data_IF_741547913349
#
_entry.id   IF_741547913349
#
_cell.length_a   1.000
_cell.length_b   1.000
_cell.length_c   1.000
_cell.angle_alpha   90.00
_cell.angle_beta   90.00
_cell.angle_gamma   90.00
#
_symmetry.space_group_name_H-M   'P 1'
#
loop_
_entity.id
_entity.type
_entity.pdbx_description
1 polymer ?
#
# COMPACT_ATOMS: atom_id res chain seq x y z
N UNK A 1 9.15 -18.45 -9.57
CA UNK A 1 7.54 -18.93 -9.00
C UNK A 1 7.74 -17.56 -7.62
N UNK A 2 7.06 -16.39 -7.11
CA UNK A 2 7.22 -16.14 -5.71
C UNK A 2 6.38 -16.52 -5.44
N UNK A 3 7.32 -16.90 -3.63
CA UNK A 3 6.60 -17.69 -2.73
C UNK A 3 6.60 -16.56 -1.42
N UNK A 4 5.54 -16.61 -0.30
CA UNK A 4 5.63 -15.96 0.99
C UNK A 4 6.15 -16.72 2.29
N UNK A 5 6.96 -16.37 3.01
CA UNK A 5 6.77 -16.86 4.08
C UNK A 5 6.04 -16.15 5.45
N UNK A 6 5.20 -16.69 5.71
CA UNK A 6 4.39 -16.62 6.86
C UNK A 6 5.04 -17.19 8.01
N UNK A 7 4.98 -15.90 9.24
CA UNK A 7 5.44 -16.34 10.74
C UNK A 7 4.49 -16.22 11.91
N UNK A 8 3.65 -16.40 11.58
CA UNK A 8 2.38 -16.24 12.35
C UNK A 8 2.33 -17.87 13.42
N UNK A 9 2.10 -17.01 14.55
CA UNK A 9 2.35 -18.45 15.74
C UNK A 9 3.10 -18.94 15.55
N UNK A 10 4.37 -18.37 15.86
CA UNK A 10 5.89 -18.75 15.94
C UNK A 10 6.09 -20.12 14.98
N UNK A 11 5.04 -19.87 13.92
CA UNK A 11 5.27 -21.34 12.83
C UNK A 11 5.82 -20.41 11.50
N UNK A 12 6.73 -21.18 10.73
CA UNK A 12 7.24 -20.51 9.64
C UNK A 12 6.61 -21.48 8.58
N UNK A 13 5.52 -21.09 7.43
CA UNK A 13 4.93 -21.31 6.54
C UNK A 13 5.24 -20.71 4.97
N UNK A 14 5.59 -21.29 4.23
CA UNK A 14 5.94 -21.08 2.53
C UNK A 14 4.63 -21.48 1.91
N UNK A 15 3.67 -20.29 1.38
CA UNK A 15 3.17 -19.90 0.27
C UNK A 15 3.42 -19.33 -0.98
N UNK A 16 2.57 -20.26 -1.73
CA UNK A 16 3.39 -19.82 -3.22
C UNK A 16 2.02 -18.17 -3.22
N UNK A 17 2.18 -17.15 -3.85
CA UNK A 17 1.86 -15.70 -3.80
C UNK A 17 0.90 -16.08 -4.85
N UNK A 18 0.46 -16.52 -6.11
CA UNK A 18 -0.95 -17.02 -6.15
C UNK A 18 -2.07 -17.76 -5.23
N UNK A 19 -1.69 -17.85 -4.53
CA UNK A 19 -3.12 -18.70 -3.30
C UNK A 19 -3.53 -17.50 -2.49
N UNK A 20 -3.04 -16.26 -2.64
CA UNK A 20 -3.09 -15.13 -1.88
C UNK A 20 -4.32 -14.31 -2.42
N UNK A 21 -5.25 -13.85 -2.14
CA UNK A 21 -6.50 -13.04 -2.40
C UNK A 21 -5.55 -11.50 -3.04
N UNK A 22 -6.56 -11.48 -4.26
CA UNK A 22 -6.02 -9.91 -5.03
C UNK A 22 -5.61 -8.90 -4.19
N UNK A 23 -6.21 -8.44 -3.31
CA UNK A 23 -6.30 -7.38 -2.69
C UNK A 23 -4.78 -8.05 -1.45
N UNK A 24 -4.74 -8.78 -0.79
CA UNK A 24 -3.53 -8.77 -0.01
C UNK A 24 -1.80 -9.10 -0.81
N UNK A 25 -2.29 -9.32 -2.68
CA UNK A 25 -1.14 -9.16 -3.11
C UNK A 25 -0.86 -8.12 -3.28
N UNK A 26 -1.79 -6.72 -3.54
CA UNK A 26 -2.28 -5.40 -3.68
C UNK A 26 -1.38 -4.54 -2.68
N UNK A 27 -1.45 -5.35 -1.61
CA UNK A 27 -1.29 -4.79 0.17
C UNK A 27 0.34 -5.06 -0.68
N UNK A 28 0.98 -5.96 -0.68
CA UNK A 28 2.22 -6.44 -0.60
C UNK A 28 2.77 -5.70 -1.46
N UNK A 29 2.79 -5.96 -3.16
CA UNK A 29 2.87 -5.20 -4.09
C UNK A 29 3.62 -3.74 -3.97
N UNK A 30 2.60 -3.15 -3.69
CA UNK A 30 2.51 -1.31 -2.98
C UNK A 30 3.45 -1.22 -1.68
N UNK A 31 3.48 -1.96 -0.67
CA UNK A 31 4.38 -1.99 0.12
C UNK A 31 5.89 -1.94 -0.21
N UNK A 32 6.24 -3.14 -0.97
CA UNK A 32 7.22 -3.73 -1.77
C UNK A 32 7.82 -2.47 -2.73
N UNK A 33 7.04 -1.59 -3.45
CA UNK A 33 7.31 -0.76 -3.96
C UNK A 33 8.13 0.60 -3.19
N UNK A 34 6.99 0.68 -2.56
CA UNK A 34 7.41 1.89 -1.25
C UNK A 34 8.82 1.85 -0.65
N UNK A 35 8.90 0.66 -0.40
CA UNK A 35 10.19 -0.14 0.85
C UNK A 35 11.34 -0.12 -0.10
N UNK A 36 10.97 -0.62 -1.60
CA UNK A 36 12.23 -0.68 -2.63
C UNK A 36 12.69 0.59 -3.10
N UNK A 37 12.04 1.94 -3.68
CA UNK A 37 12.03 2.89 -4.13
C UNK A 37 13.26 3.51 -3.28
N UNK A 38 13.74 4.44 -4.04
CA UNK A 38 15.14 5.08 -4.78
C UNK A 38 14.36 6.67 -3.36
N UNK A 39 15.46 6.49 -1.84
CA UNK A 39 14.73 7.68 -0.94
C UNK A 39 14.70 9.11 -1.66
N UNK A 40 13.77 9.79 -1.94
CA UNK A 40 13.58 11.53 -2.55
C UNK A 40 12.70 11.03 -3.84
N UNK A 41 12.88 9.55 -4.45
CA UNK A 41 11.87 9.89 -5.58
C UNK A 41 10.69 10.00 -5.69
N UNK A 42 10.01 9.55 -6.88
CA UNK A 42 8.90 9.65 -7.21
C UNK A 42 8.05 7.97 -7.45
N UNK A 43 7.11 7.58 -6.54
CA UNK A 43 6.33 6.89 -6.80
C UNK A 43 4.85 7.02 -7.29
N UNK A 44 4.71 6.07 -8.58
CA UNK A 44 3.38 6.27 -8.75
C UNK A 44 2.22 4.97 -8.66
N UNK A 45 1.06 5.06 -8.49
CA UNK A 45 0.44 3.99 -8.01
C UNK A 45 -0.66 4.43 -8.87
N UNK A 46 -1.07 3.47 -9.78
CA UNK A 46 -2.60 3.76 -10.27
C UNK A 46 -3.58 2.37 -9.34
N UNK A 47 -4.68 2.97 -9.49
CA UNK A 47 -5.83 2.28 -8.89
C UNK A 47 -6.20 1.51 -7.81
N UNK A 48 -5.39 2.13 -6.80
CA UNK A 48 -4.49 1.76 -5.07
C UNK A 48 -5.91 0.77 -4.90
N UNK A 49 -7.29 1.32 -5.03
CA UNK A 49 -8.33 0.72 -4.49
C UNK A 49 -8.61 -0.83 -4.85
N UNK A 50 -8.46 -1.14 -6.06
CA UNK A 50 -9.10 -2.60 -6.54
C UNK A 50 -8.50 -3.63 -6.34
N UNK A 51 -9.54 -4.51 -5.97
CA UNK A 51 -9.50 -5.99 -5.28
C UNK A 51 -9.64 -5.05 -3.74
N UNK A 52 -9.05 -4.03 -3.05
CA UNK A 52 -8.99 -4.22 -1.59
C UNK A 52 -10.31 -3.35 -0.96
N UNK A 53 -10.80 -3.41 -0.01
CA UNK A 53 -12.16 -3.55 0.73
C UNK A 53 -12.22 -2.17 0.88
N UNK A 54 -12.82 -1.33 1.22
CA UNK A 54 -12.88 0.54 1.31
C UNK A 54 -12.58 0.70 2.70
N UNK A 55 -12.66 0.26 3.58
CA UNK A 55 -11.89 -0.03 5.12
C UNK A 55 -10.67 -0.28 5.20
N UNK A 56 -10.02 -1.11 4.25
CA UNK A 56 -8.44 -1.49 4.06
C UNK A 56 -8.16 -0.24 3.59
N UNK A 57 -8.33 0.63 2.42
CA UNK A 57 -7.82 1.46 1.84
C UNK A 57 -7.59 2.75 2.43
N UNK A 58 -8.13 2.93 3.37
CA UNK A 58 -7.65 4.00 4.65
C UNK A 58 -6.87 3.52 5.64
N UNK A 59 -6.63 2.47 5.56
CA UNK A 59 -5.44 1.75 6.44
C UNK A 59 -3.87 1.99 5.45
N UNK A 60 -4.26 1.48 4.27
CA UNK A 60 -3.28 0.96 3.44
C UNK A 60 -2.75 3.16 3.22
N UNK A 61 -3.69 3.77 3.01
CA UNK A 61 -3.50 5.37 2.70
C UNK A 61 -2.14 5.81 4.07
N UNK A 62 -2.60 5.33 5.28
CA UNK A 62 -2.26 5.73 6.13
C UNK A 62 -0.30 5.28 6.28
N UNK A 63 -0.84 3.96 6.01
CA UNK A 63 0.32 3.38 6.25
C UNK A 63 1.85 3.82 4.49
N UNK A 64 0.89 4.49 3.67
CA UNK A 64 1.30 4.82 2.35
C UNK A 64 2.27 6.07 3.04
N UNK A 65 1.54 6.83 3.41
CA UNK A 65 1.73 8.32 3.76
C UNK A 65 2.76 8.28 5.14
N UNK A 66 2.77 7.36 6.17
CA UNK A 66 4.40 7.13 6.94
C UNK A 66 5.28 6.63 6.23
N UNK A 67 5.33 5.65 4.99
CA UNK A 67 6.31 5.60 4.65
C UNK A 67 7.04 6.26 3.71
N UNK A 68 5.82 7.56 3.10
CA UNK A 68 6.53 8.55 2.15
C UNK A 68 7.37 9.33 2.62
N UNK A 69 7.14 9.74 3.96
CA UNK A 69 7.65 10.57 4.84
C UNK A 69 8.78 10.42 5.51
N UNK A 70 8.71 8.95 5.80
CA UNK A 70 10.09 8.50 6.40
C UNK A 70 10.81 8.51 5.51
N UNK A 71 10.69 8.36 4.01
CA UNK A 71 11.43 7.89 2.94
C UNK A 71 11.35 9.14 1.97
N UNK A 72 10.94 10.26 2.20
CA UNK A 72 10.70 11.28 1.61
C UNK A 72 10.55 11.21 -0.03
N UNK A 73 9.60 10.14 -0.13
CA UNK A 73 9.13 9.85 -1.19
C UNK A 73 7.74 11.12 -1.87
N UNK A 74 8.02 11.14 -2.99
CA UNK A 74 6.64 11.78 -3.25
C UNK A 74 6.02 10.79 -4.34
N UNK A 75 4.69 10.86 -3.54
CA UNK A 75 3.62 9.65 -4.04
C UNK A 75 2.91 10.33 -5.20
N UNK A 76 1.98 9.71 -6.10
CA UNK A 76 0.82 9.86 -7.07
C UNK A 76 0.08 8.60 -7.20
N UNK A 77 -1.12 9.12 -6.44
CA UNK A 77 -1.89 7.88 -6.33
C UNK A 77 -3.13 8.02 -7.41
N UNK A 78 -3.87 7.12 -8.07
CA UNK A 78 -4.92 7.26 -8.62
C UNK A 78 -6.05 6.41 -7.97
N UNK A 79 -7.27 6.50 -8.10
CA UNK A 79 -8.28 5.95 -7.42
C UNK A 79 -9.42 5.85 -7.71
N UNK A 80 -10.51 4.82 -8.25
CA UNK A 80 -11.96 5.14 -8.86
C UNK A 80 -12.72 5.70 -7.60
N UNK A 81 -12.54 4.66 -6.23
CA UNK A 81 -13.37 5.09 -4.98
C UNK A 81 -13.29 6.46 -4.78
N UNK A 82 -14.68 6.88 -4.62
CA UNK A 82 -14.64 8.17 -4.24
C UNK A 82 -14.76 8.52 -2.49
N UNK A 83 -14.84 7.60 -1.98
CA UNK A 83 -14.92 7.00 -0.26
C UNK A 83 -13.49 7.70 0.04
N UNK A 84 -12.76 6.99 -1.00
CA UNK A 84 -11.09 6.87 -0.62
C UNK A 84 -10.33 8.60 -1.28
N UNK A 85 -11.07 9.40 -1.71
CA UNK A 85 -10.71 10.65 -1.88
C UNK A 85 -11.24 11.71 -1.16
N UNK A 86 -12.07 11.33 -0.51
CA UNK A 86 -13.10 12.19 0.82
C UNK A 86 -11.81 11.83 2.16
N UNK A 87 -11.19 10.86 2.06
CA UNK A 87 -10.26 10.17 3.13
C UNK A 87 -9.16 11.04 2.89
N UNK A 88 -8.41 11.08 1.59
CA UNK A 88 -7.16 11.56 1.07
C UNK A 88 -7.25 13.24 1.45
N UNK A 89 -8.62 14.13 1.75
CA UNK A 89 -8.88 15.29 1.93
C UNK A 89 -8.26 15.74 3.07
N UNK A 90 -8.97 14.98 4.31
CA UNK A 90 -8.08 14.92 5.34
C UNK A 90 -7.26 15.15 5.81
N UNK A 91 -6.14 14.28 4.84
CA UNK A 91 -4.32 14.49 5.23
C UNK A 91 -3.76 14.75 4.53
N UNK A 92 -4.13 15.99 3.30
CA UNK A 92 -2.96 16.74 2.55
C UNK A 92 -3.99 18.31 3.30
N UNK A 93 -4.24 18.66 4.17
CA UNK A 93 -4.62 19.52 5.23
C UNK A 93 -3.44 20.12 5.77
N UNK A 94 -2.73 19.14 6.10
CA UNK A 94 -1.42 19.42 7.66
C UNK A 94 -0.54 20.22 6.91
N UNK A 95 -0.69 20.96 6.03
CA UNK A 95 0.74 21.45 5.06
C UNK A 95 0.57 23.30 5.37
N UNK A 96 0.20 23.98 6.28
CA UNK A 96 0.30 25.19 6.78
C UNK A 96 1.23 25.64 7.72
#
# INVERSE_FOLDING_TARGET
MVRLAETFGNTRRYCEAALLSDGTLRVLAIAAAMLSATEGSLVVIEEIDNGVHPNRAKHLLASIRDIAERRKLRVLLSTHNPALMDALSLFCQSGE
#
